data_IF_336947143177
#
_entry.id   IF_336947143177
#
_cell.length_a   1.000
_cell.length_b   1.000
_cell.length_c   1.000
_cell.angle_alpha   90.00
_cell.angle_beta   90.00
_cell.angle_gamma   90.00
#
_symmetry.space_group_name_H-M   'P 1'
#
loop_
_entity.id
_entity.type
_entity.pdbx_description
1 polymer ?
#
# COMPACT_ATOMS: atom_id res chain seq x y z
N UNK A 1 -11.52 -2.37 1.78
CA UNK A 1 -11.03 -4.05 1.74
C UNK A 1 -10.00 -3.40 2.99
N UNK A 2 -11.22 -4.16 4.79
CA UNK A 2 -10.15 -3.74 5.75
C UNK A 2 -8.97 -4.46 6.50
N UNK A 3 -9.15 -5.57 5.94
CA UNK A 3 -7.83 -6.43 5.78
C UNK A 3 -6.53 -5.57 5.48
N UNK A 4 -6.45 -4.80 4.01
CA UNK A 4 -5.14 -3.86 3.68
C UNK A 4 -5.04 -3.22 5.10
N UNK A 5 -5.57 -2.61 4.64
CA UNK A 5 -5.67 -1.33 5.84
C UNK A 5 -5.35 -1.52 7.49
N UNK A 6 -5.61 -2.95 8.00
CA UNK A 6 -5.17 -3.45 9.23
C UNK A 6 -3.90 -3.61 8.89
N UNK A 7 -3.49 -4.13 7.99
CA UNK A 7 -1.76 -4.57 7.46
C UNK A 7 -0.89 -3.49 6.89
N UNK A 8 -1.61 -2.45 6.86
CA UNK A 8 -1.02 -0.91 6.38
C UNK A 8 -1.08 -0.15 7.74
N UNK A 9 -1.65 -0.81 8.65
CA UNK A 9 -1.79 0.09 9.99
C UNK A 9 -0.87 -0.61 10.99
N UNK A 10 -0.61 -1.85 10.52
CA UNK A 10 0.10 -2.46 11.90
C UNK A 10 1.60 -2.06 11.12
N UNK A 11 1.66 -1.80 10.26
CA UNK A 11 2.89 -1.85 9.62
C UNK A 11 3.70 -0.02 9.85
N UNK A 12 2.85 0.95 10.28
CA UNK A 12 3.06 2.12 10.20
C UNK A 12 3.14 2.24 12.02
N UNK A 13 2.36 1.32 12.65
CA UNK A 13 2.61 1.92 14.25
C UNK A 13 3.46 0.43 15.06
N UNK A 14 3.92 -0.01 13.93
CA UNK A 14 5.30 -0.83 14.57
C UNK A 14 6.30 0.18 14.86
N UNK A 15 7.09 -0.35 16.35
CA UNK A 15 8.01 0.68 15.98
C UNK A 15 9.34 0.34 15.14
N UNK A 16 9.46 -0.97 14.40
CA UNK A 16 10.47 -1.17 13.65
C UNK A 16 10.01 -0.49 12.16
N UNK A 17 8.76 -0.03 11.98
CA UNK A 17 8.24 -0.13 10.24
C UNK A 17 8.39 -1.17 9.56
N UNK A 18 8.25 -2.31 10.09
CA UNK A 18 8.07 -3.41 9.50
C UNK A 18 7.48 -3.62 8.79
N UNK A 19 7.43 -2.97 6.77
CA UNK A 19 6.77 -3.94 5.59
C UNK A 19 6.66 -5.13 5.20
N UNK A 20 7.06 -6.05 6.01
CA UNK A 20 7.58 -7.35 5.63
C UNK A 20 5.97 -8.04 5.11
N UNK A 21 5.29 -7.99 6.09
CA UNK A 21 3.35 -8.40 5.82
C UNK A 21 2.87 -7.33 4.09
N UNK A 22 3.63 -5.86 4.03
CA UNK A 22 2.80 -5.21 2.99
C UNK A 22 3.42 -6.12 1.98
N UNK A 23 4.70 -6.43 1.95
CA UNK A 23 5.52 -6.69 0.77
C UNK A 23 4.90 -8.39 0.33
N UNK A 24 4.65 -9.03 1.27
CA UNK A 24 4.30 -10.47 0.65
C UNK A 24 3.25 -10.23 0.45
N UNK A 25 1.75 -9.19 0.78
CA UNK A 25 0.49 -9.36 0.65
C UNK A 25 0.76 -8.86 -1.18
N UNK A 26 1.20 -8.10 -1.59
CA UNK A 26 1.61 -7.39 -2.74
C UNK A 26 2.07 -8.53 -3.54
N UNK A 27 2.62 -8.97 -3.33
CA UNK A 27 3.69 -10.23 -3.86
C UNK A 27 2.11 -11.42 -4.21
N UNK A 28 1.46 -12.06 -2.89
CA UNK A 28 0.84 -12.71 -3.00
C UNK A 28 -0.65 -12.48 -3.89
N UNK A 29 -1.21 -11.50 -3.70
CA UNK A 29 -2.67 -10.79 -4.50
C UNK A 29 -2.06 -9.33 -5.13
N UNK A 30 -1.46 -9.92 -6.37
CA UNK A 30 -1.10 -8.33 -7.49
C UNK A 30 -2.75 -7.71 -7.86
N UNK A 31 -3.52 -8.57 -7.98
CA UNK A 31 -4.68 -8.24 -8.83
C UNK A 31 -5.41 -7.76 -7.88
N UNK A 32 -5.64 -7.63 -6.39
CA UNK A 32 -6.29 -7.37 -5.24
C UNK A 32 -5.72 -6.02 -5.71
N UNK A 33 -4.04 -5.63 -5.03
CA UNK A 33 -3.64 -4.89 -4.84
C UNK A 33 -3.52 -3.72 -5.76
N UNK A 34 -3.66 -4.12 -6.98
CA UNK A 34 -4.27 -3.09 -8.24
C UNK A 34 -5.30 -2.62 -8.12
N UNK A 35 -6.39 -3.49 -7.67
CA UNK A 35 -7.73 -3.28 -7.66
C UNK A 35 -7.61 -1.89 -6.08
N UNK A 36 -7.42 -2.42 -5.52
CA UNK A 36 -7.11 -1.30 -3.97
C UNK A 36 -6.19 -0.18 -4.73
N UNK A 37 -5.47 0.23 -5.27
CA UNK A 37 -4.79 1.33 -5.67
C UNK A 37 -5.77 2.11 -6.78
N UNK A 38 -6.44 1.51 -7.58
CA UNK A 38 -7.68 2.50 -8.19
C UNK A 38 -9.01 2.77 -7.71
N UNK A 39 -9.08 1.55 -7.18
CA UNK A 39 -10.55 1.82 -6.46
C UNK A 39 -10.66 2.62 -5.01
N UNK A 40 -9.49 2.58 -4.65
CA UNK A 40 -9.41 3.19 -2.63
C UNK A 40 -7.87 3.02 -1.94
N UNK A 41 -7.10 4.02 -2.69
CA UNK A 41 -6.22 4.77 -2.84
C UNK A 41 -5.84 5.07 -1.53
N UNK A 42 -7.37 5.65 -0.82
CA UNK A 42 -7.24 5.99 0.93
C UNK A 42 -6.55 4.75 1.83
N UNK A 43 -6.51 3.55 1.36
CA UNK A 43 -6.21 2.77 2.40
C UNK A 43 -4.08 2.75 2.55
N UNK A 44 -3.64 3.82 1.42
CA UNK A 44 -2.22 3.75 1.50
C UNK A 44 -2.06 4.89 2.48
N UNK A 45 -2.17 4.88 3.50
CA UNK A 45 -1.92 6.01 4.80
C UNK A 45 -0.81 6.63 4.81
N UNK A 46 0.40 5.75 4.30
CA UNK A 46 1.38 6.47 4.40
C UNK A 46 2.26 6.51 2.87
N UNK A 47 2.99 7.31 2.15
CA UNK A 47 3.92 7.14 0.91
C UNK A 47 4.85 6.29 0.89
N UNK A 48 5.32 5.50 2.07
CA UNK A 48 6.37 4.04 1.64
C UNK A 48 5.60 3.33 1.84
N UNK A 49 4.16 2.95 2.14
CA UNK A 49 3.68 2.10 1.56
C UNK A 49 3.30 1.96 0.25
N UNK A 50 2.54 3.27 -0.34
CA UNK A 50 2.59 3.23 -2.06
C UNK A 50 3.79 3.08 -2.70
N UNK A 51 4.84 3.59 -1.99
CA UNK A 51 6.13 2.79 -2.97
C UNK A 51 7.13 0.66 -3.18
N UNK A 52 6.28 0.72 -1.89
CA UNK A 52 5.97 -0.46 -1.77
C UNK A 52 4.89 -1.30 -3.02
N UNK A 53 3.72 -0.87 -2.76
CA UNK A 53 3.10 -1.63 -3.23
C UNK A 53 2.63 -1.63 -4.67
N UNK A 54 3.06 -0.06 -5.29
CA UNK A 54 2.66 0.59 -6.54
C UNK A 54 4.13 0.55 -7.33
N UNK A 55 4.00 -0.51 -8.48
CA UNK A 55 5.32 -0.60 -9.38
C UNK A 55 4.89 0.28 -10.38
N UNK A 56 3.90 0.76 -10.81
CA UNK A 56 3.82 1.76 -11.71
C UNK A 56 3.97 2.94 -11.37
N UNK A 57 5.44 3.58 -12.30
CA UNK A 57 5.69 4.87 -11.46
C UNK A 57 5.08 6.00 -11.76
N UNK A 58 4.27 5.97 -12.90
CA UNK A 58 3.24 6.55 -13.46
C UNK A 58 1.67 6.83 -12.20
N UNK A 59 1.17 6.11 -11.90
CA UNK A 59 0.40 5.75 -10.55
C UNK A 59 0.87 6.63 -9.37
N UNK A 60 2.21 5.99 -9.46
CA UNK A 60 2.58 5.99 -7.78
C UNK A 60 2.82 7.60 -7.98
N UNK A 61 3.53 8.12 -8.95
CA UNK A 61 3.35 9.91 -8.96
C UNK A 61 2.09 10.65 -8.49
N UNK A 62 1.05 10.03 -9.14
CA UNK A 62 -0.10 10.77 -8.86
C UNK A 62 -0.84 10.17 -7.76
N UNK A 63 -0.50 9.19 -7.64
CA UNK A 63 -0.93 9.13 -6.02
C UNK A 63 -0.52 10.08 -4.68
N UNK A 64 1.08 9.74 -5.13
CA UNK A 64 2.31 10.87 -4.05
C UNK A 64 1.32 12.46 -4.10
N UNK A 65 1.48 12.72 -5.44
CA UNK A 65 0.95 14.58 -5.69
C UNK A 65 -0.81 14.72 -5.06
N UNK A 66 -1.54 13.80 -4.51
CA UNK A 66 -2.57 13.87 -4.05
C UNK A 66 -2.80 13.64 -2.99
N UNK A 67 -2.07 13.80 -1.92
CA UNK A 67 -1.91 13.46 -0.44
C UNK A 67 -1.21 14.46 0.33
#
# INVERSE_FOLDING_TARGET
MLCFEAICLGAINSSSKNFTCVKEFVRAYPELTNKITNEHPEYFIDGSILRICVNDKAILNKLLASG
#
